data_IF_123957951943
#
_entry.id   IF_123957951943
#
_cell.length_a   1.000
_cell.length_b   1.000
_cell.length_c   1.000
_cell.angle_alpha   90.00
_cell.angle_beta   90.00
_cell.angle_gamma   90.00
#
_symmetry.space_group_name_H-M   'P 1'
#
loop_
_entity.id
_entity.type
_entity.pdbx_description
1 polymer ?
#
# COMPACT_ATOMS: atom_id res chain seq x y z
N UNK A 1 1.55 63.89 19.68
CA UNK A 1 1.90 62.77 19.85
C UNK A 1 1.35 61.48 19.03
N UNK A 2 2.61 61.22 18.43
CA UNK A 2 3.85 60.25 18.64
C UNK A 2 3.52 58.86 19.22
N UNK A 3 3.21 57.72 18.17
CA UNK A 3 3.89 56.39 18.30
C UNK A 3 2.94 55.56 17.32
N UNK A 4 3.29 55.82 16.41
CA UNK A 4 2.39 54.79 15.36
C UNK A 4 4.00 54.63 14.36
N UNK A 5 4.29 53.61 13.62
CA UNK A 5 5.32 53.14 13.10
C UNK A 5 7.12 52.70 13.51
N UNK A 6 7.18 52.05 14.61
CA UNK A 6 8.14 50.90 14.22
C UNK A 6 8.44 49.86 14.92
N UNK A 7 7.71 49.15 14.17
CA UNK A 7 8.26 47.13 14.58
C UNK A 7 8.06 46.46 12.99
N UNK A 8 8.69 46.72 12.23
CA UNK A 8 8.63 45.83 10.77
C UNK A 8 10.05 46.28 10.01
N UNK A 9 11.34 45.38 11.05
CA UNK A 9 12.57 44.93 10.34
C UNK A 9 13.41 43.89 11.23
N UNK A 10 12.91 43.02 10.64
CA UNK A 10 14.10 41.51 10.84
C UNK A 10 13.08 40.43 9.87
N UNK A 11 12.63 40.05 9.48
CA UNK A 11 12.47 38.77 8.73
C UNK A 11 13.74 38.58 7.66
N UNK A 12 14.02 37.48 7.61
CA UNK A 12 15.35 36.84 7.38
C UNK A 12 14.77 36.28 5.78
N UNK A 13 14.92 36.57 4.92
CA UNK A 13 14.72 35.94 3.14
C UNK A 13 14.43 34.91 3.24
N UNK A 14 12.78 34.54 2.72
CA UNK A 14 12.13 32.82 2.96
C UNK A 14 13.18 32.38 1.58
N UNK A 15 13.57 31.46 1.94
CA UNK A 15 14.56 30.66 0.45
C UNK A 15 13.01 30.34 -0.38
N UNK A 16 13.41 30.16 -1.57
CA UNK A 16 12.16 30.03 -2.25
C UNK A 16 12.19 28.59 -2.61
N UNK A 17 11.10 28.28 -3.49
CA UNK A 17 11.14 27.10 -2.98
C UNK A 17 11.79 26.08 -4.12
N UNK A 18 12.86 25.11 -3.72
CA UNK A 18 13.39 24.21 -4.34
C UNK A 18 12.55 23.52 -5.32
N UNK A 19 12.80 23.90 -7.03
CA UNK A 19 12.07 23.16 -7.71
C UNK A 19 12.74 21.34 -7.30
N UNK A 20 11.50 20.66 -7.66
CA UNK A 20 11.58 19.04 -7.65
C UNK A 20 13.30 18.67 -8.78
N UNK A 21 14.13 17.72 -8.71
CA UNK A 21 15.28 18.15 -9.54
C UNK A 21 14.51 16.84 -10.79
N UNK A 22 14.68 17.45 -11.66
CA UNK A 22 14.00 16.83 -12.85
C UNK A 22 14.78 15.55 -12.77
N UNK A 23 13.91 14.20 -13.25
CA UNK A 23 14.10 12.89 -13.29
C UNK A 23 15.20 12.85 -14.38
N UNK A 24 16.59 12.13 -13.67
CA UNK A 24 17.32 11.74 -15.46
C UNK A 24 16.41 10.60 -15.90
N UNK A 25 16.50 10.30 -16.38
CA UNK A 25 16.06 8.68 -17.45
C UNK A 25 16.93 7.83 -17.10
N UNK A 26 16.25 6.79 -15.85
CA UNK A 26 16.48 6.05 -15.09
C UNK A 26 16.26 4.69 -16.26
N UNK A 27 17.03 3.84 -17.06
CA UNK A 27 16.68 2.67 -17.82
C UNK A 27 15.58 1.86 -16.95
N UNK A 28 14.01 1.86 -16.98
CA UNK A 28 13.30 1.19 -16.75
C UNK A 28 13.55 -0.30 -16.76
N UNK A 29 13.34 -1.07 -15.69
CA UNK A 29 13.27 -2.62 -15.68
C UNK A 29 12.29 -3.12 -16.51
N UNK A 30 12.23 -4.07 -17.44
CA UNK A 30 11.38 -4.53 -18.15
C UNK A 30 10.39 -5.62 -17.54
N UNK A 31 10.70 -6.47 -16.32
CA UNK A 31 10.31 -7.11 -15.45
C UNK A 31 10.83 -6.48 -14.24
N UNK A 32 9.71 -6.45 -13.06
CA UNK A 32 10.11 -5.84 -11.58
C UNK A 32 9.85 -7.14 -10.86
N UNK A 33 11.09 -7.82 -9.90
CA UNK A 33 10.57 -8.75 -9.01
C UNK A 33 10.33 -8.28 -7.66
N UNK A 34 8.98 -8.75 -7.46
CA UNK A 34 8.62 -8.19 -6.08
C UNK A 34 8.25 -9.80 -5.20
N UNK A 35 8.76 -9.27 -4.27
CA UNK A 35 8.53 -9.96 -2.78
C UNK A 35 6.91 -9.31 -1.87
N UNK A 36 6.24 -10.18 -1.52
CA UNK A 36 4.98 -10.16 -0.77
C UNK A 36 5.29 -10.65 0.17
N UNK A 37 5.53 -10.14 1.04
CA UNK A 37 5.96 -10.48 2.57
C UNK A 37 5.11 -10.67 3.22
N UNK A 38 4.46 -12.08 3.44
CA UNK A 38 3.32 -11.82 4.50
C UNK A 38 3.81 -12.13 5.92
N UNK A 39 3.34 -11.13 6.73
CA UNK A 39 3.94 -11.12 8.08
C UNK A 39 3.47 -11.53 9.33
N UNK A 40 3.86 -12.31 10.32
CA UNK A 40 3.36 -12.72 11.55
C UNK A 40 2.77 -11.04 12.63
N UNK A 41 1.89 -10.60 12.24
CA UNK A 41 1.50 -9.11 13.14
C UNK A 41 0.94 -9.60 14.30
N UNK A 42 1.34 -9.20 15.33
CA UNK A 42 1.17 -9.27 16.46
C UNK A 42 0.20 -8.36 17.34
N UNK A 43 -1.01 -8.39 17.80
CA UNK A 43 -1.83 -7.00 18.26
C UNK A 43 -0.76 -6.44 19.19
N UNK A 44 -0.73 -5.13 19.10
CA UNK A 44 -0.20 -4.37 20.61
C UNK A 44 1.21 -4.27 20.32
N UNK A 45 1.83 -4.85 19.75
CA UNK A 45 3.70 -5.22 19.64
C UNK A 45 4.33 -4.48 18.65
N UNK A 46 4.07 -3.58 18.26
CA UNK A 46 5.01 -2.97 17.30
C UNK A 46 6.89 -2.95 17.07
N UNK A 47 7.12 -3.16 18.09
CA UNK A 47 8.53 -3.70 18.24
C UNK A 47 9.18 -4.99 17.71
N UNK A 48 8.55 -5.88 18.05
CA UNK A 48 8.20 -7.65 17.61
C UNK A 48 8.20 -7.31 15.97
N UNK A 49 6.98 -6.34 15.46
CA UNK A 49 6.05 -6.54 14.31
C UNK A 49 7.15 -5.54 13.07
N UNK A 50 7.76 -5.01 13.98
CA UNK A 50 9.07 -4.11 12.97
C UNK A 50 10.65 -4.88 12.69
N UNK A 51 10.57 -5.76 14.26
CA UNK A 51 12.15 -6.73 13.78
C UNK A 51 11.42 -7.30 12.40
N UNK A 52 10.17 -8.30 12.71
CA UNK A 52 9.95 -9.26 11.59
C UNK A 52 10.15 -8.56 10.59
N UNK A 53 9.46 -7.09 10.22
CA UNK A 53 9.44 -6.74 9.08
C UNK A 53 10.73 -6.26 8.19
N UNK A 54 11.49 -6.24 9.25
CA UNK A 54 13.25 -5.66 8.99
C UNK A 54 13.90 -7.07 8.66
N UNK A 55 13.64 -8.33 8.73
CA UNK A 55 13.96 -9.35 8.48
C UNK A 55 13.41 -10.02 6.97
N UNK A 56 12.29 -9.92 6.84
CA UNK A 56 11.38 -10.00 5.72
C UNK A 56 11.79 -9.14 4.40
N UNK A 57 12.16 -7.66 4.78
CA UNK A 57 12.64 -7.08 4.29
C UNK A 57 14.51 -7.63 3.62
N UNK A 58 14.96 -8.13 4.41
CA UNK A 58 16.66 -8.75 4.18
C UNK A 58 16.60 -9.74 3.40
N UNK A 59 15.59 -10.68 3.89
CA UNK A 59 15.08 -11.55 3.49
C UNK A 59 14.75 -11.60 1.40
N UNK A 60 13.86 -10.48 0.97
CA UNK A 60 13.31 -10.01 -0.23
C UNK A 60 14.87 -9.66 -0.63
N UNK A 61 15.25 -8.71 -0.28
CA UNK A 61 16.86 -8.21 -0.42
C UNK A 61 17.92 -9.85 -0.95
N UNK A 62 17.42 -10.19 -0.47
CA UNK A 62 18.91 -11.48 -0.39
C UNK A 62 17.75 -12.30 -1.86
N UNK A 63 16.97 -12.69 -2.05
CA UNK A 63 16.47 -13.08 -3.33
C UNK A 63 16.19 -12.22 -4.30
N UNK A 64 16.93 -11.15 -4.29
CA UNK A 64 17.17 -10.51 -5.85
C UNK A 64 15.18 -9.75 -5.61
N UNK A 65 14.60 -9.46 -5.16
CA UNK A 65 13.42 -8.95 -5.15
C UNK A 65 14.23 -6.88 -5.50
N UNK A 66 13.53 -6.43 -6.11
CA UNK A 66 13.43 -4.88 -6.40
C UNK A 66 13.03 -4.20 -5.38
N UNK A 67 11.44 -4.80 -4.77
CA UNK A 67 10.62 -4.52 -4.39
C UNK A 67 9.66 -5.53 -3.02
N UNK A 68 9.88 -4.87 -2.27
CA UNK A 68 9.14 -5.93 -1.36
C UNK A 68 7.82 -5.18 -0.25
N UNK A 69 6.49 -5.75 -0.67
CA UNK A 69 5.30 -5.26 -0.29
C UNK A 69 4.96 -6.17 1.05
N UNK A 70 4.70 -5.16 2.49
CA UNK A 70 4.20 -5.69 3.54
C UNK A 70 2.84 -5.26 3.94
N UNK A 71 2.24 -6.16 5.32
CA UNK A 71 0.56 -5.89 5.46
C UNK A 71 0.75 -4.39 6.00
N UNK A 72 -0.80 -4.20 5.89
CA UNK A 72 -1.67 -2.94 6.59
C UNK A 72 -0.98 -2.79 7.97
N UNK A 73 -1.35 -2.15 8.61
CA UNK A 73 -1.40 -1.52 9.92
C UNK A 73 0.27 -2.65 10.53
N UNK A 74 1.23 -2.52 10.27
CA UNK A 74 2.14 -3.75 10.40
C UNK A 74 2.57 -3.52 12.02
N UNK A 75 2.69 -2.57 12.50
CA UNK A 75 2.79 -1.67 13.71
C UNK A 75 1.88 -2.48 15.03
N UNK A 76 0.38 -2.37 14.94
CA UNK A 76 -0.18 -2.58 16.30
C UNK A 76 -1.29 -3.73 15.78
N UNK A 77 -1.20 -4.55 14.31
CA UNK A 77 -2.32 -4.48 13.87
C UNK A 77 -3.53 -4.25 13.13
N UNK A 78 -4.63 -4.78 12.45
CA UNK A 78 -5.46 -3.69 12.17
C UNK A 78 -6.42 -3.66 13.28
N UNK A 79 -7.20 -2.89 13.44
CA UNK A 79 -8.02 -2.20 14.78
C UNK A 79 -7.53 -2.48 15.94
N UNK A 80 -6.21 -2.77 16.43
CA UNK A 80 -6.06 -2.61 17.67
C UNK A 80 -5.87 -1.76 18.85
N UNK A 81 -6.46 -1.75 20.03
CA UNK A 81 -7.13 -0.30 20.66
C UNK A 81 -6.06 0.21 20.84
N UNK A 82 -4.40 -0.39 21.08
CA UNK A 82 -2.99 0.58 21.37
C UNK A 82 -3.16 1.47 20.03
N UNK A 83 -3.33 1.48 18.98
CA UNK A 83 -3.56 2.27 17.58
C UNK A 83 -3.55 3.28 18.13
N UNK A 84 -5.18 3.65 18.97
CA UNK A 84 -5.72 4.90 19.48
C UNK A 84 -5.10 5.66 20.07
N UNK A 85 -3.90 4.85 20.46
CA UNK A 85 -3.15 6.19 22.29
C UNK A 85 -1.53 5.78 21.67
N UNK A 86 -0.90 5.09 20.50
CA UNK A 86 0.31 4.85 20.80
C UNK A 86 1.06 4.71 19.26
N UNK A 87 0.02 5.91 18.22
CA UNK A 87 0.40 5.59 16.66
C UNK A 87 1.09 6.80 17.04
N UNK A 88 2.28 6.76 15.89
CA UNK A 88 2.93 8.00 15.35
C UNK A 88 3.11 8.86 14.12
N UNK A 89 3.76 9.96 14.34
CA UNK A 89 3.48 10.33 13.41
C UNK A 89 4.41 9.73 12.01
N UNK A 90 4.26 9.79 10.76
CA UNK A 90 4.87 9.35 9.57
C UNK A 90 5.21 10.33 8.39
N UNK A 91 6.72 11.18 9.06
CA UNK A 91 7.76 10.62 9.18
C UNK A 91 8.04 10.18 10.54
N UNK A 92 8.41 9.32 11.12
CA UNK A 92 8.66 8.86 12.54
C UNK A 92 9.52 7.58 12.93
N UNK A 93 9.39 7.40 14.22
CA UNK A 93 10.11 6.16 15.10
C UNK A 93 9.86 4.86 14.02
N UNK A 94 8.56 4.13 13.70
CA UNK A 94 8.11 3.11 13.11
C UNK A 94 8.64 3.44 11.31
N UNK A 95 8.35 4.14 11.05
CA UNK A 95 9.04 4.92 9.28
C UNK A 95 10.35 4.65 9.07
N UNK A 96 11.16 5.23 10.47
CA UNK A 96 12.20 5.46 10.10
C UNK A 96 12.94 3.89 10.08
N UNK A 97 12.73 2.79 10.58
CA UNK A 97 13.65 1.67 10.94
C UNK A 97 12.93 0.93 9.54
N UNK A 98 11.40 1.38 8.91
CA UNK A 98 11.58 0.72 7.59
C UNK A 98 12.63 1.34 6.41
N UNK A 99 12.50 2.73 6.13
CA UNK A 99 13.44 3.89 5.58
C UNK A 99 14.56 3.44 5.71
N UNK A 100 15.48 3.30 6.47
CA UNK A 100 16.44 2.22 7.19
C UNK A 100 17.11 1.44 6.35
N UNK A 101 16.06 -0.14 7.09
CA UNK A 101 16.23 -0.91 6.02
C UNK A 101 16.44 -1.26 4.47
N UNK A 102 15.30 -0.27 4.00
CA UNK A 102 15.43 -0.17 2.28
C UNK A 102 16.60 0.35 2.08
N UNK A 103 17.02 1.28 3.21
CA UNK A 103 18.65 1.91 2.37
C UNK A 103 19.73 0.79 2.45
N UNK A 104 19.65 0.28 3.71
CA UNK A 104 20.68 -0.95 4.43
C UNK A 104 20.66 -2.02 2.97
N UNK A 105 19.38 -2.47 3.08
CA UNK A 105 19.37 -3.38 1.74
C UNK A 105 19.44 -2.93 -0.11
N UNK A 106 19.21 -1.59 -0.35
CA UNK A 106 19.54 -1.49 -1.46
C UNK A 106 17.34 -1.51 -2.27
N UNK A 107 16.30 -1.74 -1.18
CA UNK A 107 15.15 -2.07 -2.22
C UNK A 107 14.27 -1.53 -1.58
N UNK A 108 13.45 -1.47 -2.50
CA UNK A 108 11.81 -0.53 -2.81
C UNK A 108 11.37 -0.92 -1.29
N UNK A 109 10.45 -0.30 -0.87
CA UNK A 109 9.65 -1.11 0.67
C UNK A 109 8.57 0.11 0.60
N UNK A 110 7.17 -1.16 -0.03
CA UNK A 110 6.02 -0.75 0.51
C UNK A 110 5.03 -1.38 1.81
N UNK A 111 4.60 -0.26 2.71
CA UNK A 111 4.37 -1.25 3.84
C UNK A 111 3.08 -0.42 4.41
N UNK A 112 2.25 -0.78 5.07
CA UNK A 112 1.49 -0.43 6.26
C UNK A 112 1.32 -0.04 7.56
N UNK A 113 0.82 1.62 8.18
CA UNK A 113 1.68 1.50 9.33
C UNK A 113 0.21 2.47 9.67
N UNK A 114 0.04 2.62 11.43
CA UNK A 114 -0.51 3.83 11.72
C UNK A 114 -0.12 5.12 12.10
N UNK A 115 -0.75 6.55 11.33
CA UNK A 115 -0.47 7.24 11.57
C UNK A 115 -0.47 8.16 12.21
N UNK A 116 -0.69 8.49 13.49
CA UNK A 116 -0.93 10.12 14.20
C UNK A 116 -0.52 11.22 13.22
N UNK A 117 -1.82 12.15 13.10
CA UNK A 117 -1.56 12.67 12.23
C UNK A 117 -2.34 14.35 12.86
N UNK A 118 -2.45 15.17 13.47
CA UNK A 118 -3.53 16.40 13.60
C UNK A 118 -4.19 15.76 14.29
N UNK A 119 -3.88 15.81 15.50
CA UNK A 119 -5.23 14.56 16.59
C UNK A 119 -6.16 13.54 15.99
N UNK A 120 -5.59 12.97 14.98
CA UNK A 120 -6.42 11.87 14.61
C UNK A 120 -5.77 10.51 14.07
N UNK A 121 -5.98 9.54 13.87
CA UNK A 121 -5.31 8.14 13.51
C UNK A 121 -6.08 7.80 11.95
N UNK A 122 -4.43 7.40 11.01
CA UNK A 122 -4.87 6.90 9.81
C UNK A 122 -4.26 5.53 9.81
N UNK A 123 -5.10 4.70 8.52
CA UNK A 123 -3.93 2.97 8.41
C UNK A 123 -4.31 3.59 6.96
N UNK A 124 -2.39 3.96 7.44
CA UNK A 124 -1.21 4.76 6.05
C UNK A 124 -0.68 3.32 5.40
N UNK A 125 -0.09 4.07 4.08
CA UNK A 125 0.58 3.06 3.07
C UNK A 125 1.45 3.76 3.16
N UNK A 126 2.90 3.61 3.37
CA UNK A 126 3.95 4.40 2.38
C UNK A 126 4.40 3.58 1.35
N UNK A 127 5.06 4.19 0.48
CA UNK A 127 6.25 3.66 -0.05
C UNK A 127 7.20 4.39 -0.38
N UNK A 128 8.50 3.47 0.11
CA UNK A 128 10.17 4.18 0.36
C UNK A 128 10.98 4.02 -0.62
N UNK A 129 11.82 4.51 -1.46
CA UNK A 129 12.46 4.18 -2.47
C UNK A 129 13.64 3.13 -1.69
N UNK A 130 15.21 2.86 -2.41
CA UNK A 130 16.13 2.00 -2.07
C UNK A 130 17.14 3.01 -1.55
N UNK A 131 16.68 4.58 -1.31
CA UNK A 131 17.80 5.46 -0.78
C UNK A 131 16.78 5.92 0.40
N UNK A 132 15.95 4.46 1.15
CA UNK A 132 15.42 5.29 2.65
C UNK A 132 14.65 6.32 2.32
N UNK A 133 14.29 6.60 1.07
CA UNK A 133 13.27 8.34 1.35
C UNK A 133 11.84 7.51 1.25
N UNK A 134 10.82 8.38 1.80
CA UNK A 134 9.33 8.03 1.77
C UNK A 134 8.90 8.98 0.33
N UNK A 135 8.83 8.36 -0.89
CA UNK A 135 8.19 8.73 -2.22
C UNK A 135 6.68 8.72 -2.15
N UNK A 136 5.83 8.15 -1.33
CA UNK A 136 4.69 8.54 -0.89
C UNK A 136 3.85 7.89 0.01
N UNK A 137 2.68 8.71 0.53
CA UNK A 137 2.40 8.44 1.71
C UNK A 137 0.62 8.39 1.24
N UNK A 138 -0.42 7.29 1.56
CA UNK A 138 -1.48 7.09 1.42
C UNK A 138 -1.83 6.59 2.14
N UNK A 139 -3.52 7.42 2.88
CA UNK A 139 -4.39 7.35 3.73
C UNK A 139 -5.19 6.80 3.38
N UNK A 140 -5.81 5.08 3.86
CA UNK A 140 -6.91 4.32 3.47
C UNK A 140 -8.29 5.61 3.32
N UNK A 141 -9.00 5.44 1.79
CA UNK A 141 -10.53 5.75 1.68
C UNK A 141 -11.49 5.20 1.70
N UNK A 142 -11.58 3.81 1.16
CA UNK A 142 -12.95 3.35 1.71
C UNK A 142 -12.71 2.48 3.06
N UNK A 143 -12.71 3.06 4.00
CA UNK A 143 -13.14 2.81 5.21
C UNK A 143 -13.78 1.66 5.73
N UNK A 144 -13.79 0.45 6.21
CA UNK A 144 -14.70 -0.17 6.61
C UNK A 144 -15.48 -0.07 8.24
N UNK A 145 -16.94 -0.23 8.17
CA UNK A 145 -17.86 0.59 9.28
C UNK A 145 -17.09 0.13 10.58
N UNK A 146 -16.34 -1.09 10.79
CA UNK A 146 -15.87 -1.05 12.08
C UNK A 146 -14.28 -0.61 12.37
N UNK A 147 -13.50 -0.14 11.25
CA UNK A 147 -12.23 0.70 11.33
C UNK A 147 -12.19 2.34 11.56
N UNK A 148 -13.94 2.72 11.49
CA UNK A 148 -13.83 3.94 11.56
C UNK A 148 -13.84 4.61 12.80
N UNK A 149 -13.84 4.03 14.43
CA UNK A 149 -13.66 4.43 15.45
C UNK A 149 -11.93 4.45 15.75
N UNK A 150 -11.57 3.72 14.90
CA UNK A 150 -9.88 3.84 15.00
C UNK A 150 -9.11 4.83 14.07
N UNK A 151 -9.59 5.01 13.11
CA UNK A 151 -9.16 5.72 11.73
C UNK A 151 -9.82 6.52 11.07
N UNK A 152 -9.43 7.92 10.69
CA UNK A 152 -9.54 8.59 9.61
C UNK A 152 -10.12 8.27 8.09
N UNK A 153 -10.59 9.18 7.51
CA UNK A 153 -10.78 8.70 6.30
C UNK A 153 -9.75 9.80 5.73
N UNK A 154 -8.73 8.88 4.57
CA UNK A 154 -7.80 9.79 3.72
C UNK A 154 -8.64 10.89 2.49
N UNK A 155 -7.91 11.27 2.07
CA UNK A 155 -8.04 12.76 0.84
C UNK A 155 -7.57 12.86 -0.03
N UNK A 156 -6.37 11.51 -0.54
CA UNK A 156 -5.13 12.03 -1.45
C UNK A 156 -5.17 10.73 -2.28
N UNK A 157 -5.02 10.68 -3.19
CA UNK A 157 -4.37 9.63 -4.12
C UNK A 157 -3.46 10.46 -4.80
N UNK A 158 -2.23 9.55 -4.96
CA UNK A 158 -0.73 9.77 -5.38
C UNK A 158 -0.13 8.35 -6.72
N UNK A 159 0.42 8.67 -7.29
CA UNK A 159 1.25 7.81 -8.46
C UNK A 159 2.23 8.71 -8.57
N UNK A 160 3.35 7.94 -8.43
CA UNK A 160 4.99 8.30 -8.38
C UNK A 160 5.41 7.35 -9.42
N UNK A 161 6.34 8.48 -9.76
CA UNK A 161 7.53 7.69 -10.77
C UNK A 161 8.80 6.96 -10.34
N UNK A 162 9.46 5.92 -10.43
CA UNK A 162 10.41 5.16 -9.88
C UNK A 162 11.21 4.74 -10.75
N UNK A 163 12.20 4.08 -10.99
CA UNK A 163 13.02 3.36 -11.82
C UNK A 163 12.50 2.07 -12.07
N UNK A 164 11.13 1.28 -11.21
CA UNK A 164 10.52 0.01 -11.66
C UNK A 164 9.32 0.14 -12.27
N UNK A 165 9.03 2.10 -12.44
CA UNK A 165 7.69 2.32 -13.45
C UNK A 165 6.88 3.45 -12.20
N UNK A 166 5.20 3.53 -12.92
CA UNK A 166 4.73 4.52 -12.12
C UNK A 166 4.06 3.77 -11.16
N UNK A 167 4.16 3.83 -9.87
CA UNK A 167 3.77 3.16 -8.56
C UNK A 167 2.45 4.11 -8.33
N UNK A 168 1.22 3.51 -8.01
CA UNK A 168 0.05 4.03 -7.16
C UNK A 168 -0.06 2.56 -6.21
N UNK A 169 -0.57 3.65 -4.61
CA UNK A 169 -0.54 2.94 -3.46
C UNK A 169 -2.05 2.72 -2.96
N UNK A 170 -2.78 2.02 -3.23
CA UNK A 170 -4.02 1.91 -1.90
C UNK A 170 -4.07 1.13 -0.96
N UNK A 171 -5.06 0.88 0.11
CA UNK A 171 -4.75 0.07 1.18
C UNK A 171 -6.54 -1.32 1.24
N UNK A 172 -6.27 -2.23 1.06
CA UNK A 172 -7.11 -3.57 1.60
C UNK A 172 -8.50 -3.16 1.03
N UNK A 173 -9.41 -2.45 1.63
CA UNK A 173 -10.76 -2.79 1.09
C UNK A 173 -10.89 -1.12 -0.06
N UNK A 174 -10.10 -0.73 -0.52
CA UNK A 174 -10.01 0.36 -1.27
C UNK A 174 -10.54 -0.56 -2.86
N UNK A 175 -9.54 -2.38 -2.81
CA UNK A 175 -9.76 -2.68 -3.63
C UNK A 175 -10.98 -3.39 -3.48
N UNK A 176 -11.90 -3.93 -2.75
CA UNK A 176 -13.43 -3.78 -2.74
C UNK A 176 -13.80 -3.58 -4.19
N UNK A 177 -15.33 -4.98 -4.78
CA UNK A 177 -15.97 -4.17 -5.83
C UNK A 177 -16.24 -3.08 -6.06
N UNK A 178 -17.03 -2.36 -5.05
CA UNK A 178 -17.75 -1.28 -4.69
C UNK A 178 -16.83 -0.21 -4.46
N UNK A 179 -15.06 -0.62 -4.04
CA UNK A 179 -14.44 0.38 -3.93
C UNK A 179 -13.40 0.54 -5.13
N UNK A 180 -13.68 0.18 -6.59
CA UNK A 180 -13.04 0.16 -7.06
C UNK A 180 -12.71 1.13 -8.09
N UNK A 181 -13.81 2.44 -8.14
CA UNK A 181 -13.43 3.66 -8.45
C UNK A 181 -12.05 4.64 -7.75
N UNK A 182 -11.45 3.63 -6.82
CA UNK A 182 -10.35 4.38 -6.03
C UNK A 182 -9.02 3.64 -7.35
N UNK A 183 -9.07 2.18 -7.44
CA UNK A 183 -7.89 1.56 -8.75
C UNK A 183 -8.20 1.95 -9.57
N UNK A 184 -9.73 2.48 -10.46
CA UNK A 184 -10.02 3.19 -11.63
C UNK A 184 -9.37 4.83 -11.69
N UNK A 185 -9.09 5.22 -10.93
CA UNK A 185 -8.42 6.41 -10.56
C UNK A 185 -6.81 6.31 -10.36
N UNK A 186 -6.49 5.56 -9.89
CA UNK A 186 -4.82 5.55 -9.73
C UNK A 186 -4.32 4.86 -11.23
N UNK A 187 -5.04 4.69 -11.89
CA UNK A 187 -5.00 3.91 -13.07
C UNK A 187 -4.81 4.66 -14.36
N UNK A 188 -5.77 5.63 -14.12
CA UNK A 188 -5.90 7.00 -14.79
C UNK A 188 -5.12 8.13 -14.87
N UNK A 189 -4.51 8.15 -13.17
CA UNK A 189 -3.27 8.74 -13.01
C UNK A 189 -2.00 7.89 -13.65
N UNK A 190 -2.08 7.27 -14.30
CA UNK A 190 -0.72 6.44 -14.91
C UNK A 190 -0.36 5.32 -14.52
N UNK A 191 -0.59 4.63 -12.87
CA UNK A 191 -0.26 3.62 -12.41
C UNK A 191 0.21 2.48 -13.37
N UNK A 192 1.54 1.80 -12.93
CA UNK A 192 1.73 0.55 -13.92
C UNK A 192 1.28 -0.31 -12.80
N UNK A 193 1.98 0.10 -11.78
CA UNK A 193 2.03 -1.12 -10.67
C UNK A 193 0.84 -0.69 -9.42
N UNK A 194 -0.20 -0.87 -8.95
CA UNK A 194 -0.95 -0.85 -7.93
C UNK A 194 -0.35 -1.73 -6.50
N UNK A 195 0.15 -1.28 -5.64
CA UNK A 195 0.16 -1.69 -4.36
C UNK A 195 -0.10 -1.57 -3.05
N UNK A 196 -1.06 -3.11 -2.32
CA UNK A 196 -2.40 -2.83 -1.64
C UNK A 196 -1.83 -3.56 -0.40
N UNK A 197 -0.86 -2.98 0.59
CA UNK A 197 -1.02 -3.31 1.85
C UNK A 197 -2.02 -3.70 2.44
N UNK A 198 -2.34 -4.97 3.11
CA UNK A 198 -3.56 -5.61 3.75
C UNK A 198 -3.44 -6.09 4.89
N UNK A 199 -4.85 -6.51 5.70
CA UNK A 199 -5.22 -7.42 6.80
C UNK A 199 -6.21 -8.38 6.35
N UNK A 200 -6.59 -9.20 5.74
CA UNK A 200 -7.73 -10.00 5.50
C UNK A 200 -7.78 -10.74 6.57
N UNK A 201 -8.89 -11.06 7.07
CA UNK A 201 -9.24 -11.70 8.39
C UNK A 201 -10.84 -12.83 7.67
N UNK A 202 -10.00 -13.91 8.54
CA UNK A 202 -11.64 -15.39 8.31
C UNK A 202 -11.58 -15.58 9.75
N UNK A 203 -12.99 -16.00 9.99
CA UNK A 203 -13.41 -16.97 10.65
C UNK A 203 -12.34 -17.69 11.42
N UNK A 204 -12.49 -18.38 12.94
CA UNK A 204 -11.91 -19.16 13.15
C UNK A 204 -11.83 -20.86 12.33
N UNK A 205 -13.47 -20.72 11.93
CA UNK A 205 -13.53 -22.10 11.50
C UNK A 205 -12.96 -22.26 10.09
N UNK A 206 -12.32 -21.56 9.85
CA UNK A 206 -12.43 -21.13 7.73
C UNK A 206 -10.85 -22.11 8.31
N UNK A 207 -10.59 -23.03 7.18
CA UNK A 207 -9.45 -24.07 6.93
C UNK A 207 -8.68 -23.86 5.49
N UNK A 208 -7.90 -24.53 5.30
CA UNK A 208 -7.48 -24.41 3.35
C UNK A 208 -7.94 -24.84 2.96
N UNK A 209 -9.18 -25.93 3.35
CA UNK A 209 -9.72 -26.06 2.18
C UNK A 209 -11.08 -25.58 1.84
N UNK A 210 -11.06 -24.27 2.33
CA UNK A 210 -12.48 -23.25 2.57
C UNK A 210 -12.08 -22.18 1.03
N UNK A 211 -10.94 -22.45 0.05
CA UNK A 211 -10.11 -20.96 -0.41
C UNK A 211 -11.15 -19.95 0.10
N UNK A 212 -10.83 -19.20 0.79
CA UNK A 212 -10.87 -18.69 1.36
C UNK A 212 -11.34 -16.77 0.52
N UNK A 213 -10.48 -16.66 -0.56
CA UNK A 213 -10.62 -15.58 -0.83
C UNK A 213 -10.96 -15.28 -2.00
N UNK A 214 -11.28 -16.65 -2.45
CA UNK A 214 -11.71 -16.66 -4.22
C UNK A 214 -11.75 -15.92 -5.24
N UNK A 215 -13.18 -15.01 -5.84
CA UNK A 215 -13.34 -14.17 -6.29
C UNK A 215 -13.53 -12.51 -5.65
N UNK A 216 -13.14 -12.73 -4.73
CA UNK A 216 -13.36 -11.42 -3.63
C UNK A 216 -12.46 -10.43 -3.53
N UNK A 217 -11.25 -10.81 -3.91
CA UNK A 217 -9.78 -10.37 -4.15
C UNK A 217 -9.40 -10.58 -5.55
N UNK A 218 -9.65 -11.69 -5.99
CA UNK A 218 -8.93 -11.80 -7.22
C UNK A 218 -9.68 -10.85 -8.32
N UNK A 219 -10.95 -11.13 -8.18
CA UNK A 219 -12.01 -10.88 -9.46
C UNK A 219 -11.70 -9.03 -9.52
N UNK A 220 -11.72 -8.24 -8.58
CA UNK A 220 -11.33 -6.36 -8.47
C UNK A 220 -10.21 -6.51 -9.30
N UNK A 221 -8.99 -7.12 -8.51
CA UNK A 221 -7.52 -6.99 -9.10
C UNK A 221 -7.34 -7.58 -10.61
N UNK A 222 -8.00 -8.38 -11.14
CA UNK A 222 -8.18 -8.80 -12.71
C UNK A 222 -9.42 -7.54 -13.18
N UNK A 223 -10.43 -7.19 -12.65
CA UNK A 223 -11.00 -6.16 -13.83
C UNK A 223 -10.00 -5.06 -13.63
N UNK A 224 -9.20 -4.38 -12.40
CA UNK A 224 -8.49 -3.40 -13.34
C UNK A 224 -7.42 -3.60 -14.20
N UNK A 225 -6.84 -5.14 -13.41
CA UNK A 225 -5.51 -5.46 -14.71
C UNK A 225 -6.00 -5.37 -15.89
N UNK A 226 -7.01 -6.23 -16.67
CA UNK A 226 -7.58 -6.65 -17.83
C UNK A 226 -7.70 -5.14 -18.15
N UNK A 227 -8.71 -4.03 -17.91
CA UNK A 227 -8.65 -2.72 -18.34
C UNK A 227 -7.96 -1.96 -18.51
N UNK A 228 -7.04 -1.79 -17.79
CA UNK A 228 -6.23 -0.95 -17.73
C UNK A 228 -4.72 -1.20 -18.39
N UNK A 229 -4.12 -2.35 -18.23
CA UNK A 229 -2.86 -2.91 -18.21
C UNK A 229 -2.24 -2.96 -17.27
N UNK A 230 -2.90 -3.05 -15.96
CA UNK A 230 -1.82 -3.08 -14.61
C UNK A 230 -1.51 -3.83 -13.88
N UNK A 231 -0.59 -3.94 -13.06
CA UNK A 231 -0.49 -4.97 -11.95
C UNK A 231 -0.95 -4.58 -11.00
N UNK A 232 -1.57 -5.76 -9.97
CA UNK A 232 -2.45 -5.39 -8.83
C UNK A 232 -1.88 -6.04 -8.17
N UNK A 233 -1.04 -6.04 -6.52
CA UNK A 233 -0.70 -6.51 -5.98
C UNK A 233 -0.81 -6.09 -4.52
N UNK A 234 -1.32 -7.12 -3.83
CA UNK A 234 -1.55 -7.38 -2.01
C UNK A 234 -1.01 -8.08 -1.62
N UNK A 235 -0.22 -7.86 -0.03
CA UNK A 235 0.12 -8.51 0.74
C UNK A 235 -0.14 -8.35 1.84
N UNK A 236 -0.75 -9.67 2.61
CA UNK A 236 -1.95 -9.07 4.12
C UNK A 236 -0.64 -10.15 5.65
N UNK A 237 -1.13 -9.79 6.50
CA UNK A 237 -0.47 -10.61 7.55
C UNK A 237 -0.94 -12.38 7.66
N UNK A 238 -0.62 -13.21 8.87
CA UNK A 238 -0.78 -13.84 9.27
C UNK A 238 -0.73 -14.22 10.74
N UNK A 239 -1.72 -14.98 11.37
CA UNK A 239 -2.00 -14.83 12.96
C UNK A 239 -2.74 -14.87 13.25
N UNK A 240 -3.17 -15.20 14.98
CA UNK A 240 -4.52 -14.86 15.00
C UNK A 240 -4.62 -13.43 15.45
N UNK A 241 -6.18 -12.78 15.17
CA UNK A 241 -6.15 -11.33 15.56
C UNK A 241 -6.28 -10.85 17.10
N UNK A 242 -5.59 -10.39 18.14
CA UNK A 242 -5.48 -10.47 19.69
C UNK A 242 -5.72 -8.73 19.68
N UNK A 243 -6.80 -8.70 20.49
CA UNK A 243 -7.25 -7.56 20.97
C UNK A 243 -8.36 -7.02 19.70
N UNK A 244 -9.05 -5.69 20.23
CA UNK A 244 -10.12 -4.98 19.01
C UNK A 244 -11.11 -6.15 18.74
N UNK A 245 -12.21 -5.56 18.10
CA UNK A 245 -13.15 -5.63 17.04
C UNK A 245 -13.61 -6.86 16.45
N UNK A 246 -12.71 -7.92 16.16
CA UNK A 246 -12.35 -8.57 15.27
C UNK A 246 -11.14 -9.93 16.10
N UNK A 247 -10.94 -10.08 17.40
CA UNK A 247 -10.58 -10.70 18.34
C UNK A 247 -10.55 -12.61 17.99
N UNK A 248 -10.08 -12.92 18.34
CA UNK A 248 -10.25 -14.70 17.96
C UNK A 248 -10.25 -14.49 16.56
N UNK A 249 -10.30 -14.27 15.33
CA UNK A 249 -10.30 -14.40 14.24
C UNK A 249 -8.91 -14.56 14.06
N UNK A 250 -8.90 -14.54 12.22
CA UNK A 250 -7.02 -15.39 12.14
C UNK A 250 -7.21 -14.55 10.86
N UNK A 251 -6.18 -14.13 10.54
CA UNK A 251 -5.19 -13.78 9.03
C UNK A 251 -4.17 -15.03 8.49
N UNK A 252 -4.66 -15.07 7.44
CA UNK A 252 -4.43 -16.72 7.19
C UNK A 252 -3.47 -16.03 5.95
N UNK A 253 -2.54 -15.32 5.73
CA UNK A 253 -1.65 -14.80 4.18
C UNK A 253 -2.15 -15.23 2.84
N UNK A 254 -2.35 -15.90 2.27
CA UNK A 254 -2.54 -15.99 0.43
C UNK A 254 -2.07 -14.78 0.07
N UNK A 255 -1.29 -13.71 0.53
CA UNK A 255 -0.65 -12.71 -0.61
C UNK A 255 -1.03 -12.90 -2.00
N UNK A 256 -1.30 -11.45 -2.65
CA UNK A 256 -1.84 -11.97 -4.14
C UNK A 256 -0.87 -11.11 -5.24
N UNK A 257 -0.76 -11.40 -6.06
CA UNK A 257 -0.74 -10.75 -7.32
C UNK A 257 -1.10 -10.93 -8.62
N UNK A 258 -1.88 -9.76 -9.27
CA UNK A 258 -2.77 -10.29 -10.45
C UNK A 258 -1.94 -8.92 -11.73
N UNK A 259 -1.99 -9.83 -13.14
CA UNK A 259 -1.59 -9.24 -14.10
C UNK A 259 -3.14 -8.92 -15.11
N UNK A 260 -2.87 -8.57 -16.19
CA UNK A 260 -3.94 -8.55 -17.59
C UNK A 260 -3.70 -9.95 -17.68
N UNK A 261 -3.06 -10.99 -17.75
CA UNK A 261 -2.64 -12.47 -17.83
C UNK A 261 -3.65 -13.16 -16.66
N UNK A 262 -4.05 -12.97 -16.13
CA UNK A 262 -4.73 -13.47 -14.24
C UNK A 262 -3.42 -13.43 -13.48
N UNK A 263 -3.96 -14.30 -12.33
CA UNK A 263 -2.84 -14.69 -11.16
C UNK A 263 -1.63 -14.96 -11.64
N UNK A 264 -1.08 -14.28 -11.42
CA UNK A 264 0.68 -14.71 -11.17
C UNK A 264 1.66 -15.19 -10.23
N UNK A 265 0.89 -14.55 -8.77
CA UNK A 265 1.54 -15.26 -7.53
C UNK A 265 0.28 -14.91 -6.73
N UNK A 266 0.45 -16.45 -5.67
CA UNK A 266 -0.53 -16.40 -4.61
C UNK A 266 0.21 -17.41 -3.36
N UNK A 267 0.31 -16.82 -2.46
CA UNK A 267 0.82 -16.95 -1.25
C UNK A 267 0.15 -18.48 -0.67
N UNK A 268 0.97 -19.33 -0.04
CA UNK A 268 -0.47 -20.57 0.59
C UNK A 268 -1.01 -19.85 1.72
N UNK A 269 -1.83 -20.84 2.09
CA UNK A 269 -2.68 -20.53 3.19
C UNK A 269 -1.88 -21.34 4.32
N UNK A 270 -1.82 -20.02 5.13
CA UNK A 270 -0.71 -19.83 6.56
C UNK A 270 -1.05 -19.21 7.53
N UNK A 271 -1.42 -19.70 8.81
CA UNK A 271 -1.79 -19.25 10.18
C UNK A 271 -1.13 -18.77 11.12
N UNK A 272 0.62 -19.43 10.58
CA UNK A 272 1.13 -19.72 11.79
C UNK A 272 2.65 -18.82 11.73
N UNK A 273 3.00 -18.74 10.25
CA UNK A 273 3.97 -18.19 10.22
C UNK A 273 4.39 -17.28 8.93
N UNK A 274 5.70 -16.21 9.28
CA UNK A 274 5.27 -15.30 7.87
C UNK A 274 6.20 -16.10 6.62
N UNK A 275 6.01 -15.79 5.74
CA UNK A 275 6.35 -16.22 4.11
C UNK A 275 6.59 -14.84 3.31
N UNK A 276 7.68 -15.25 2.41
CA UNK A 276 7.70 -14.73 1.33
C UNK A 276 7.78 -15.49 0.07
N UNK A 277 6.84 -14.66 -0.73
CA UNK A 277 6.55 -15.11 -2.19
C UNK A 277 6.64 -13.90 -2.84
N UNK A 278 7.66 -14.82 -3.47
CA UNK A 278 8.64 -14.10 -4.93
C UNK A 278 7.76 -14.25 -6.40
N UNK A 279 7.43 -13.12 -6.88
CA UNK A 279 7.13 -13.11 -8.24
C UNK A 279 7.96 -12.01 -8.87
N UNK A 280 7.80 -12.82 -10.43
CA UNK A 280 8.46 -11.73 -11.43
C UNK A 280 7.03 -11.07 -12.32
N UNK A 281 6.92 -9.99 -12.29
CA UNK A 281 5.94 -9.07 -12.77
C UNK A 281 6.55 -8.43 -14.12
N UNK A 282 5.77 -8.71 -15.39
CA UNK A 282 6.40 -7.71 -16.57
C UNK A 282 5.65 -6.15 -16.14
N UNK A 283 6.92 -5.71 -16.77
CA UNK A 283 6.35 -4.16 -16.65
C UNK A 283 4.95 -3.79 -17.62
N UNK A 284 3.92 -3.30 -17.23
CA UNK A 284 2.53 -3.05 -18.26
C UNK A 284 3.40 -1.71 -18.90
N UNK A 285 3.05 -2.01 -19.96
CA UNK A 285 2.75 -1.11 -21.35
C UNK A 285 1.80 -0.32 -21.14
N UNK A 286 1.81 0.96 -20.96
CA UNK A 286 0.55 1.66 -21.03
C UNK A 286 0.57 2.91 -21.96
N UNK A 287 0.27 3.05 -23.21
CA UNK A 287 0.32 3.61 -24.60
C UNK A 287 -0.71 5.29 -24.26
N UNK A 288 -1.74 4.66 -23.33
CA UNK A 288 -3.24 5.55 -23.61
C UNK A 288 -3.09 6.47 -22.38
N UNK A 289 -3.17 7.67 -22.71
CA UNK A 289 -3.30 8.62 -21.41
C UNK A 289 -4.10 9.79 -21.98
N UNK A 290 -5.01 10.21 -20.70
CA UNK A 290 -6.09 11.53 -20.76
C UNK A 290 -7.06 11.04 -21.54
N UNK A 291 -8.22 11.39 -22.87
CA UNK A 291 -8.86 11.33 -23.13
C UNK A 291 -9.29 9.94 -24.01
N UNK A 292 -7.46 9.17 -24.48
CA UNK A 292 -8.06 7.88 -24.90
C UNK A 292 -8.43 6.90 -24.47
N UNK A 293 -7.34 7.25 -23.00
CA UNK A 293 -8.36 6.16 -21.74
C UNK A 293 -9.82 5.78 -22.16
N UNK A 294 -10.61 6.78 -21.90
CA UNK A 294 -11.79 6.52 -22.52
C UNK A 294 -12.38 5.60 -23.39
N UNK A 295 -11.36 5.76 -24.84
CA UNK A 295 -11.62 5.02 -26.11
C UNK A 295 -11.59 3.64 -26.02
N UNK A 296 -10.14 3.41 -25.24
CA UNK A 296 -9.91 2.24 -24.68
C UNK A 296 -10.64 1.27 -24.32
N UNK A 297 -10.90 1.70 -23.11
CA UNK A 297 -11.71 0.96 -22.34
C UNK A 297 -13.41 0.92 -22.80
N UNK A 298 -14.05 1.59 -23.42
CA UNK A 298 -15.61 1.35 -24.75
C UNK A 298 -14.87 0.23 -25.20
N UNK A 299 -13.57 0.39 -26.21
CA UNK A 299 -12.84 -0.98 -27.01
C UNK A 299 -13.14 -2.17 -26.28
N UNK A 300 -12.74 -2.37 -24.74
CA UNK A 300 -12.99 -3.03 -24.01
C UNK A 300 -14.08 -3.44 -23.19
N UNK A 301 -15.43 -3.05 -24.06
CA UNK A 301 -16.73 -3.04 -23.24
C UNK A 301 -17.20 -2.68 -22.25
N UNK A 302 -16.13 -1.82 -21.17
CA UNK A 302 -16.87 -1.06 -20.36
C UNK A 302 -17.74 0.20 -20.64
N UNK A 303 -19.07 0.25 -19.72
CA UNK A 303 -19.94 1.21 -19.81
C UNK A 303 -19.98 2.11 -19.23
N UNK A 304 -20.20 3.45 -19.38
CA UNK A 304 -19.71 4.48 -18.28
C UNK A 304 -20.80 5.38 -18.07
N UNK A 305 -22.25 5.25 -18.82
CA UNK A 305 -23.62 5.20 -18.93
C UNK A 305 -24.97 5.04 -18.51
N UNK A 306 -24.23 3.88 -18.07
CA UNK A 306 -24.88 2.70 -17.40
C UNK A 306 -25.40 3.10 -15.81
N UNK A 307 -26.48 3.86 -15.46
CA UNK A 307 -27.40 4.22 -14.16
C UNK A 307 -27.81 3.00 -13.46
N UNK A 308 -27.57 2.60 -12.78
CA UNK A 308 -28.62 1.25 -12.17
C UNK A 308 -30.14 2.03 -12.24
N UNK A 309 -30.76 0.98 -12.82
CA UNK A 309 -32.34 0.90 -13.40
C UNK A 309 -33.36 1.02 -12.02
#
# INVERSE_FOLDING_TARGET
MASLFAFLKNKKPVSAPVSPPSPSPASTAATVRIGLGQLLVEGGEPQRNLERAAQMIADAAQQGCDLVLLPETLDFAWTHPSALTEALPIPGAFSDVLCQEALRHNIMVCAGLTEHLNGRNYNAAILISAQGEILTKYHKINLLTVEQPFYAVGQTLNVVDTPLGKIGVNVCADNYLEGLSIGHTLARMGAEFILAPASWTVDYSITEENDPYQQKWVRPFSILAQLYNVAVLSTTSVGYIVGGPYEGKKSIGCSLAVDASGVRAQGVFNEFAGQLVVADIPRPVRPEQGTAIGDMLRRKGYRFDELPA
#
